data_IF_159779762835
#
_entry.id   IF_159779762835
#
_cell.length_a   1.000
_cell.length_b   1.000
_cell.length_c   1.000
_cell.angle_alpha   90.00
_cell.angle_beta   90.00
_cell.angle_gamma   90.00
#
_symmetry.space_group_name_H-M   'P 1'
#
loop_
_entity.id
_entity.type
_entity.pdbx_description
1 polymer ?
#
# COMPACT_ATOMS: atom_id res chain seq x y z
N UNK A 1 -7.99 -14.12 9.23
CA UNK A 1 -7.34 -13.22 9.20
C UNK A 1 -7.25 -12.57 7.56
N UNK A 2 -7.94 -11.98 6.88
CA UNK A 2 -7.54 -11.62 5.76
C UNK A 2 -5.85 -11.18 5.35
N UNK A 3 -5.77 -11.56 4.03
CA UNK A 3 -4.28 -10.72 3.49
C UNK A 3 -4.55 -11.13 2.17
N UNK A 4 -4.17 -9.47 1.61
CA UNK A 4 -4.44 -8.96 0.41
C UNK A 4 -2.63 -8.56 -0.10
N UNK A 5 -2.31 -8.96 -1.13
CA UNK A 5 -0.76 -8.29 -1.57
C UNK A 5 -1.22 -8.30 -3.43
N UNK A 6 -0.49 -6.97 -3.21
CA UNK A 6 -0.24 -6.72 -4.63
C UNK A 6 1.23 -5.83 -4.76
N UNK A 7 2.03 -6.51 -5.95
CA UNK A 7 3.15 -6.33 -6.54
C UNK A 7 2.92 -5.11 -7.79
N UNK A 8 3.47 -4.15 -7.27
CA UNK A 8 3.38 -2.93 -8.36
C UNK A 8 4.73 -2.60 -8.79
N UNK A 9 5.62 -2.49 -10.05
CA UNK A 9 6.73 -2.11 -10.70
C UNK A 9 6.61 -0.78 -10.76
N UNK A 10 7.02 0.37 -10.29
CA UNK A 10 6.77 1.86 -10.35
C UNK A 10 7.86 2.11 -11.33
N UNK A 11 7.96 3.33 -11.97
CA UNK A 11 8.72 4.46 -12.60
C UNK A 11 9.01 5.48 -12.37
N UNK A 12 9.97 5.60 -11.14
CA UNK A 12 10.11 6.97 -10.27
C UNK A 12 11.41 6.76 -9.51
N UNK A 13 11.85 7.72 -9.35
CA UNK A 13 13.09 8.13 -8.50
C UNK A 13 12.71 7.74 -7.08
N UNK A 14 13.76 6.89 -6.51
CA UNK A 14 13.83 5.84 -5.07
C UNK A 14 13.79 6.88 -4.34
N UNK A 15 14.53 8.32 -4.12
CA UNK A 15 14.41 9.11 -2.93
C UNK A 15 13.16 9.93 -3.12
N UNK A 16 12.26 10.11 -4.08
CA UNK A 16 10.98 10.42 -4.16
C UNK A 16 9.97 9.41 -3.63
N UNK A 17 10.19 8.15 -3.89
CA UNK A 17 9.29 7.08 -3.97
C UNK A 17 8.74 7.03 -2.74
N UNK A 18 9.36 6.88 -1.25
CA UNK A 18 8.75 6.93 0.00
C UNK A 18 7.72 7.63 0.41
N UNK A 19 7.98 9.35 0.42
CA UNK A 19 7.56 10.56 0.32
C UNK A 19 6.47 10.59 -0.46
N UNK A 20 6.27 9.62 -1.78
CA UNK A 20 4.96 10.24 -2.62
C UNK A 20 3.53 8.74 -2.82
N UNK A 21 4.64 7.55 -1.97
CA UNK A 21 3.32 6.44 -1.43
C UNK A 21 2.65 7.25 -0.33
N UNK A 22 4.04 7.58 0.85
CA UNK A 22 2.91 8.07 2.21
C UNK A 22 1.77 9.13 1.91
N UNK A 23 2.53 10.14 0.90
CA UNK A 23 1.17 11.25 0.28
C UNK A 23 0.22 10.37 0.00
N UNK A 24 0.18 9.81 -0.52
CA UNK A 24 -0.97 8.68 -1.17
C UNK A 24 -1.77 7.73 -0.22
N UNK A 25 -0.90 6.99 0.22
CA UNK A 25 -1.71 6.72 1.80
C UNK A 25 -2.70 7.07 2.98
N UNK A 26 -1.89 8.18 2.96
CA UNK A 26 -2.66 9.66 3.70
C UNK A 26 -4.07 9.85 3.00
N UNK A 27 -3.60 10.21 1.99
CA UNK A 27 -5.40 10.95 0.52
C UNK A 27 -6.21 9.58 0.96
N UNK A 28 -5.86 8.20 0.90
CA UNK A 28 -6.31 6.81 1.58
C UNK A 28 -6.88 7.12 2.82
N UNK A 29 -7.13 8.16 3.62
CA UNK A 29 -7.42 7.63 5.04
C UNK A 29 -6.48 6.84 5.63
N UNK A 30 -5.44 6.52 5.57
CA UNK A 30 -4.62 5.88 6.69
C UNK A 30 -3.91 6.80 7.34
N UNK A 31 -3.29 6.54 8.31
CA UNK A 31 -2.37 7.07 9.62
C UNK A 31 -1.19 6.28 9.33
N UNK A 32 0.00 6.71 8.52
CA UNK A 32 1.12 6.18 8.90
C UNK A 32 1.75 6.18 9.86
N UNK A 33 2.32 5.25 10.42
CA UNK A 33 2.69 5.01 11.85
C UNK A 33 4.15 4.13 12.00
N UNK A 34 4.92 4.07 10.49
CA UNK A 34 6.07 4.22 10.73
C UNK A 34 6.92 4.62 9.45
N UNK A 35 7.55 4.70 9.11
CA UNK A 35 8.36 4.61 7.59
C UNK A 35 9.61 4.41 7.92
N UNK A 36 10.71 3.70 6.56
CA UNK A 36 11.73 4.25 6.42
C UNK A 36 12.49 4.33 5.33
N UNK A 37 13.83 3.73 4.72
CA UNK A 37 14.06 3.68 2.94
C UNK A 37 13.01 2.74 2.43
N UNK A 38 12.97 1.69 2.79
CA UNK A 38 12.32 0.50 1.89
C UNK A 38 10.83 0.09 2.68
N UNK A 39 10.58 0.44 3.75
CA UNK A 39 9.57 0.25 3.99
C UNK A 39 8.42 0.98 4.43
N UNK A 40 7.16 0.89 4.68
CA UNK A 40 6.17 2.03 4.95
C UNK A 40 5.08 0.82 5.95
N UNK A 41 4.90 1.36 7.14
CA UNK A 41 3.80 0.58 7.64
C UNK A 41 2.24 1.84 7.55
N UNK A 42 1.26 1.34 7.30
CA UNK A 42 0.12 2.71 7.37
C UNK A 42 -1.22 1.81 8.53
N UNK A 43 -1.64 2.28 9.07
CA UNK A 43 -3.45 1.94 9.41
C UNK A 43 -4.31 2.72 9.65
N UNK A 44 -5.26 1.64 9.08
CA UNK A 44 -6.64 2.78 8.77
C UNK A 44 -7.23 3.48 10.12
N UNK A 45 -7.62 4.86 10.14
CA UNK A 45 -7.64 5.60 11.43
C UNK A 45 -9.12 5.21 11.58
N UNK A 46 -9.03 4.92 13.17
CA UNK A 46 -10.38 4.86 13.63
C UNK A 46 -11.52 5.77 13.59
N UNK A 47 -12.46 5.14 13.67
CA UNK A 47 -14.28 5.82 13.30
C UNK A 47 -14.90 5.25 12.51
N UNK A 48 -14.61 4.96 11.58
CA UNK A 48 -15.61 4.24 10.49
C UNK A 48 -15.47 2.05 10.78
N UNK A 49 -15.09 1.76 11.66
CA UNK A 49 -15.01 0.47 11.53
C UNK A 49 -14.67 -0.17 13.33
N UNK A 50 -15.15 -1.07 13.57
CA UNK A 50 -14.51 -1.47 15.06
C UNK A 50 -13.03 -2.03 15.16
N UNK A 51 -12.54 -1.37 16.16
CA UNK A 51 -10.89 -1.37 16.26
C UNK A 51 -10.58 -3.06 16.14
N UNK A 52 -10.80 -4.10 16.01
CA UNK A 52 -10.39 -5.38 15.67
C UNK A 52 -10.75 -5.76 13.84
N UNK A 53 -11.60 -4.62 13.09
CA UNK A 53 -11.38 -4.45 11.74
C UNK A 53 -10.76 -3.73 10.98
N UNK A 54 -9.91 -2.88 11.65
CA UNK A 54 -8.92 -2.09 11.26
C UNK A 54 -8.10 -2.30 10.22
N UNK A 55 -7.79 -2.59 9.14
CA UNK A 55 -6.59 -2.41 8.26
C UNK A 55 -5.22 -1.55 8.60
N UNK A 56 -4.86 -2.89 8.45
CA UNK A 56 -3.22 -2.63 8.26
C UNK A 56 -2.67 -2.68 7.31
N UNK A 57 -1.73 -1.94 6.75
CA UNK A 57 -1.25 -1.64 5.09
C UNK A 57 0.48 -1.64 5.24
N UNK A 58 1.15 -2.44 4.65
CA UNK A 58 2.63 -2.36 4.92
C UNK A 58 2.94 -2.80 3.11
N UNK A 59 3.66 -1.47 3.27
CA UNK A 59 4.71 -1.31 1.76
C UNK A 59 5.97 -1.45 2.07
N UNK A 60 6.21 -2.67 0.87
CA UNK A 60 7.59 -2.95 0.44
C UNK A 60 8.49 -2.30 -0.54
N UNK A 61 9.19 -1.81 -0.11
CA UNK A 61 10.09 -1.21 -1.59
C UNK A 61 11.51 -2.00 -1.73
N UNK A 62 11.54 -2.91 -3.09
CA UNK A 62 12.82 -3.26 -3.08
C UNK A 62 13.68 -2.60 -3.51
N UNK A 63 14.57 -1.63 -3.11
CA UNK A 63 15.76 -1.05 -3.54
C UNK A 63 16.73 -2.01 -4.04
N UNK A 64 16.90 -3.47 -3.76
CA UNK A 64 17.90 -4.43 -4.19
C UNK A 64 18.38 -4.84 -5.31
N UNK A 65 16.92 -4.52 -6.00
CA UNK A 65 16.55 -5.05 -7.73
C UNK A 65 16.67 -3.57 -8.23
N UNK A 66 16.17 -2.36 -7.76
CA UNK A 66 15.97 -1.20 -8.49
C UNK A 66 16.93 -0.67 -8.97
N UNK A 67 16.24 -0.71 -10.40
CA UNK A 67 17.20 0.25 -11.53
C UNK A 67 16.61 1.36 -11.63
N UNK A 68 17.42 2.44 -12.22
CA UNK A 68 17.54 4.09 -12.02
C UNK A 68 16.05 4.34 -12.81
N UNK A 69 15.42 3.46 -13.49
CA UNK A 69 14.29 3.40 -14.13
C UNK A 69 12.95 2.70 -13.50
N UNK A 70 12.98 1.78 -12.45
CA UNK A 70 11.62 0.97 -11.99
C UNK A 70 12.32 0.70 -10.91
N UNK A 71 11.33 0.31 -9.84
CA UNK A 71 11.55 -0.19 -8.56
C UNK A 71 10.10 -0.96 -8.28
N UNK A 72 10.17 -1.99 -7.64
CA UNK A 72 9.52 -2.96 -7.48
C UNK A 72 8.90 -2.64 -6.06
N UNK A 73 7.29 -2.75 -5.62
CA UNK A 73 6.92 -2.32 -4.47
C UNK A 73 5.69 -2.95 -4.44
N UNK A 74 5.79 -3.88 -2.99
CA UNK A 74 5.19 -5.08 -2.57
C UNK A 74 4.12 -4.56 -1.40
N UNK A 75 2.52 -4.43 -1.86
CA UNK A 75 2.17 -3.18 -0.45
C UNK A 75 1.31 -4.66 -0.60
N UNK A 76 1.10 -5.20 0.74
CA UNK A 76 -0.06 -5.90 1.83
C UNK A 76 -0.63 -4.88 3.12
N UNK A 77 -1.85 -5.55 2.74
CA UNK A 77 -3.35 -5.12 3.29
C UNK A 77 -3.78 -6.33 4.39
N UNK A 78 -3.82 -6.23 5.60
CA UNK A 78 -3.77 -7.65 6.63
C UNK A 78 -4.80 -6.90 7.70
N UNK A 79 -5.75 -7.80 8.08
CA UNK A 79 -6.56 -7.43 9.27
C UNK A 79 -6.45 -8.62 10.06
N UNK A 80 -6.68 -8.35 11.25
CA UNK A 80 -6.35 -9.23 12.85
C UNK A 80 -7.51 -10.39 12.88
N UNK A 81 -9.17 -10.05 12.59
CA UNK A 81 -10.05 -11.03 12.52
C UNK A 81 -10.49 -11.12 10.99
N UNK A 82 -10.95 -10.63 10.26
CA UNK A 82 -11.67 -11.10 9.25
C UNK A 82 -11.11 -12.21 8.28
N UNK A 83 -12.22 -13.20 7.88
CA UNK A 83 -11.96 -14.21 7.07
C UNK A 83 -11.76 -14.07 5.51
N UNK A 84 -10.58 -14.26 5.18
CA UNK A 84 -10.21 -13.95 3.33
C UNK A 84 -11.59 -14.22 2.65
N UNK A 85 -12.36 -13.00 2.03
CA UNK A 85 -13.10 -13.28 1.13
C UNK A 85 -12.86 -11.92 -0.06
N UNK A 86 -13.70 -11.81 -1.03
CA UNK A 86 -13.33 -11.55 -2.09
C UNK A 86 -14.27 -9.94 -1.69
N UNK A 87 -15.28 -10.10 -0.75
CA UNK A 87 -15.91 -8.60 -0.77
C UNK A 87 -16.08 -8.57 1.09
N UNK A 88 -15.20 -8.16 1.73
CA UNK A 88 -14.91 -7.41 2.91
C UNK A 88 -14.61 -6.54 3.01
N UNK A 89 -14.22 -5.83 4.36
CA UNK A 89 -13.69 -4.24 4.56
C UNK A 89 -12.24 -4.26 4.18
N UNK A 90 -11.51 -5.35 4.80
CA UNK A 90 -9.45 -5.47 4.02
C UNK A 90 -9.57 -5.53 2.46
N UNK A 91 -10.79 -5.71 1.88
CA UNK A 91 -10.50 -5.79 0.64
C UNK A 91 -11.03 -4.36 -0.27
N UNK A 92 -11.77 -4.05 0.76
CA UNK A 92 -12.39 -2.58 -0.27
C UNK A 92 -10.99 -1.46 0.41
N UNK A 93 -10.78 -1.69 1.48
CA UNK A 93 -9.58 -0.53 1.45
C UNK A 93 -8.30 -1.30 0.48
N UNK A 94 -8.07 -2.18 0.89
CA UNK A 94 -6.85 -2.88 -0.48
C UNK A 94 -7.10 -2.36 -1.61
N UNK A 95 -8.61 -2.29 -2.63
CA UNK A 95 -8.90 -1.99 -3.93
C UNK A 95 -8.54 -0.35 -3.95
N UNK A 96 -8.87 0.63 -3.30
CA UNK A 96 -8.77 1.85 -2.95
C UNK A 96 -7.43 2.30 -2.83
N UNK A 97 -6.95 1.74 -2.44
CA UNK A 97 -5.06 2.00 -2.40
C UNK A 97 -4.24 1.71 -3.62
N UNK A 98 -4.77 0.31 -3.55
CA UNK A 98 -4.06 -0.22 -5.17
C UNK A 98 -4.57 0.77 -6.28
N UNK A 99 -5.80 1.11 -6.01
CA UNK A 99 -6.31 1.87 -7.37
C UNK A 99 -5.78 3.31 -7.24
N UNK A 100 -5.34 4.12 -6.03
CA UNK A 100 -4.77 5.13 -6.10
C UNK A 100 -3.43 5.26 -6.08
N UNK A 101 -2.65 3.72 -5.94
CA UNK A 101 -1.81 4.18 -6.35
C UNK A 101 -1.60 3.36 -8.35
N UNK A 102 -2.17 2.97 -8.66
CA UNK A 102 -1.97 2.82 -10.17
C UNK A 102 -2.49 4.05 -11.01
N UNK A 103 -3.34 4.76 -10.11
CA UNK A 103 -3.98 6.06 -10.71
C UNK A 103 -2.53 7.09 -10.38
N UNK A 104 -2.04 7.30 -9.73
CA UNK A 104 -1.13 8.65 -9.39
C UNK A 104 -0.34 8.46 -10.66
N UNK A 105 0.01 10.27 -10.90
CA UNK A 105 0.52 10.73 -11.90
C UNK A 105 2.07 11.00 -11.84
N UNK A 106 2.20 10.77 -10.10
CA UNK A 106 3.39 10.79 -9.78
C UNK A 106 4.54 10.37 -10.29
N UNK A 107 4.37 9.02 -10.76
CA UNK A 107 5.16 7.45 -11.25
C UNK A 107 4.06 7.22 -12.15
N UNK A 108 5.06 6.31 -13.27
CA UNK A 108 4.99 5.69 -14.15
C UNK A 108 4.31 4.38 -13.54
N UNK A 109 3.28 3.52 -13.91
CA UNK A 109 3.16 2.58 -13.63
C UNK A 109 3.43 1.35 -14.92
N UNK A 110 4.48 0.61 -14.67
CA UNK A 110 4.86 -0.28 -15.38
C UNK A 110 4.15 -1.45 -15.42
N UNK A 111 4.04 -2.47 -14.10
CA UNK A 111 3.17 -3.37 -14.34
C UNK A 111 2.60 -3.48 -12.53
N UNK A 112 1.65 -4.58 -12.72
CA UNK A 112 1.01 -5.04 -11.67
C UNK A 112 0.41 -6.25 -11.57
N UNK A 113 0.83 -7.17 -10.60
CA UNK A 113 0.39 -8.36 -10.04
C UNK A 113 -0.29 -8.46 -9.16
N UNK A 114 -1.70 -9.04 -8.67
CA UNK A 114 -2.57 -8.74 -7.84
C UNK A 114 -3.16 -10.50 -7.18
#
# INVERSE_FOLDING_TARGET
>A
MARYTCLFTLGASLENLIPLINETLQSCNLNVIYFNADYIMAKEIPGKVPFPKLVTVEVLVDRTTATGEEVKVNLVSKNEELPLQTDNHCYQVFDVITKAISEDKNWRLIETVR
#
